data_IF_339778745008
#
_entry.id   IF_339778745008
#
_cell.length_a   1.000
_cell.length_b   1.000
_cell.length_c   1.000
_cell.angle_alpha   90.00
_cell.angle_beta   90.00
_cell.angle_gamma   90.00
#
_symmetry.space_group_name_H-M   'P 1'
#
loop_
_entity.id
_entity.type
_entity.pdbx_description
1 polymer ?
#
# COMPACT_ATOMS: atom_id res chain seq x y z
N UNK A 1 -1.17 18.68 11.16
CA UNK A 1 -2.16 19.06 12.32
C UNK A 1 -3.77 19.45 11.71
N UNK A 2 -3.89 19.28 10.14
CA UNK A 2 -4.65 19.73 9.06
C UNK A 2 -5.91 18.56 8.99
N UNK A 3 -5.40 17.53 9.50
CA UNK A 3 -6.77 16.29 9.51
C UNK A 3 -6.41 15.00 8.36
N UNK A 4 -5.44 15.74 7.58
CA UNK A 4 -5.33 15.06 6.16
C UNK A 4 -4.48 13.84 6.42
N UNK A 5 -4.64 12.68 5.27
CA UNK A 5 -3.76 11.71 5.55
C UNK A 5 -2.16 12.41 5.44
N UNK A 6 -1.25 11.95 6.14
CA UNK A 6 -0.10 12.52 6.58
C UNK A 6 1.13 11.69 6.02
N UNK A 7 1.00 10.45 6.38
CA UNK A 7 2.10 9.76 5.83
C UNK A 7 1.07 8.07 5.97
N UNK A 8 1.63 6.69 5.41
CA UNK A 8 1.40 5.63 5.33
C UNK A 8 2.66 4.88 5.77
N UNK A 9 2.21 3.89 6.78
CA UNK A 9 3.58 3.04 7.02
C UNK A 9 3.48 2.09 8.06
N UNK A 10 3.88 1.36 7.85
CA UNK A 10 4.12 -0.26 8.93
C UNK A 10 4.91 0.11 9.92
N UNK A 11 4.18 -0.43 11.14
CA UNK A 11 5.09 -0.16 11.98
C UNK A 11 5.21 -1.59 13.30
N UNK A 12 6.38 -2.09 13.25
CA UNK A 12 6.53 -3.15 14.17
C UNK A 12 7.13 -3.03 15.35
N UNK A 13 6.78 -3.33 16.09
CA UNK A 13 7.35 -3.14 17.50
C UNK A 13 8.37 -5.09 17.45
N UNK A 14 9.85 -4.72 17.91
CA UNK A 14 10.48 -5.49 18.14
C UNK A 14 11.07 -6.38 19.59
N UNK A 15 11.34 -7.03 19.92
CA UNK A 15 10.98 -7.82 21.22
C UNK A 15 12.18 -6.90 22.38
N UNK A 16 13.17 -6.07 21.93
CA UNK A 16 14.25 -5.71 21.99
C UNK A 16 14.15 -4.32 22.53
N UNK A 17 12.76 -3.72 22.10
CA UNK A 17 12.70 -2.05 22.80
C UNK A 17 12.67 -1.82 21.37
N UNK A 18 13.16 -1.74 20.27
CA UNK A 18 13.13 -1.38 18.50
C UNK A 18 11.92 -1.08 18.42
N UNK A 19 11.48 -0.15 17.38
CA UNK A 19 10.58 0.15 16.52
C UNK A 19 11.03 0.10 15.09
N UNK A 20 10.36 -0.37 14.28
CA UNK A 20 10.84 -0.46 13.10
C UNK A 20 9.57 0.19 12.14
N UNK A 21 10.30 1.28 11.47
CA UNK A 21 8.98 1.91 11.05
C UNK A 21 9.55 1.72 9.31
N UNK A 22 8.07 1.06 8.72
CA UNK A 22 8.84 0.90 6.77
C UNK A 22 7.70 1.92 6.49
N UNK A 23 8.01 2.81 5.59
CA UNK A 23 7.04 3.76 5.10
C UNK A 23 7.73 3.77 2.87
N UNK A 24 7.20 4.21 2.28
CA UNK A 24 7.46 4.38 0.90
C UNK A 24 8.58 4.69 1.08
N UNK A 25 9.85 4.76 -0.26
CA UNK A 25 11.11 5.54 -0.05
C UNK A 25 10.78 6.47 -0.55
N UNK A 26 9.87 6.88 -1.25
CA UNK A 26 9.68 8.53 -1.74
C UNK A 26 9.24 9.88 -0.61
N UNK A 27 9.13 8.93 0.59
CA UNK A 27 8.39 9.49 1.80
C UNK A 27 9.71 9.70 2.87
N UNK A 28 10.75 8.92 2.49
CA UNK A 28 12.18 8.70 3.54
C UNK A 28 12.24 10.35 4.31
N UNK A 29 12.65 11.28 3.18
CA UNK A 29 12.64 12.28 4.37
C UNK A 29 11.75 12.79 4.75
N UNK A 30 10.90 13.01 4.21
CA UNK A 30 9.58 13.73 4.53
C UNK A 30 9.05 13.08 6.11
N UNK A 31 9.17 11.44 6.02
CA UNK A 31 8.75 11.14 7.41
C UNK A 31 9.55 11.22 8.57
N UNK A 32 11.26 11.02 8.00
CA UNK A 32 12.76 11.64 9.25
C UNK A 32 12.21 12.76 9.43
N UNK A 33 11.95 13.73 9.05
CA UNK A 33 11.44 15.23 9.36
C UNK A 33 10.97 15.27 10.34
N UNK A 34 9.28 14.78 9.78
CA UNK A 34 8.37 15.03 10.67
C UNK A 34 8.44 13.99 12.01
N UNK A 35 8.93 12.86 12.05
CA UNK A 35 9.33 12.12 13.42
C UNK A 35 10.43 12.66 14.05
N UNK A 36 11.13 13.10 13.81
CA UNK A 36 12.57 14.39 14.47
C UNK A 36 11.89 15.75 15.19
N UNK A 37 11.03 15.89 14.37
CA UNK A 37 10.19 17.17 14.99
C UNK A 37 9.24 16.90 15.94
N UNK A 38 9.12 14.98 16.38
CA UNK A 38 7.55 14.86 17.26
C UNK A 38 8.92 14.14 18.19
N UNK A 39 10.17 13.96 18.38
CA UNK A 39 11.05 13.43 19.06
C UNK A 39 10.83 13.68 20.82
N UNK A 40 11.15 13.07 21.49
CA UNK A 40 11.07 13.77 23.09
C UNK A 40 12.32 14.41 22.92
N UNK A 41 12.41 15.68 23.63
CA UNK A 41 13.67 16.57 23.44
C UNK A 41 14.67 16.01 25.27
N UNK A 42 14.24 14.81 25.52
CA UNK A 42 14.90 13.96 26.69
C UNK A 42 16.32 12.91 26.03
N UNK A 43 16.28 12.53 24.36
CA UNK A 43 16.96 11.73 24.22
C UNK A 43 16.82 10.32 24.09
N UNK A 44 15.43 10.18 24.75
CA UNK A 44 15.25 8.75 25.06
C UNK A 44 14.86 7.61 23.83
N UNK A 45 14.37 8.36 22.36
CA UNK A 45 14.54 8.35 21.45
C UNK A 45 15.30 8.63 20.45
N UNK A 46 15.94 7.72 19.61
CA UNK A 46 17.06 7.89 18.71
C UNK A 46 16.42 7.10 17.12
N UNK A 47 16.20 8.29 15.92
CA UNK A 47 15.88 7.99 14.53
C UNK A 47 17.29 7.51 14.05
N UNK A 48 17.17 6.35 13.44
CA UNK A 48 18.10 5.57 12.35
C UNK A 48 17.73 5.22 11.14
N UNK A 49 18.13 6.05 9.86
CA UNK A 49 17.60 5.45 8.96
C UNK A 49 18.46 3.65 8.52
N UNK A 50 17.79 3.33 7.99
CA UNK A 50 18.23 1.56 7.58
C UNK A 50 18.11 1.72 5.83
N UNK A 51 17.08 2.66 5.58
CA UNK A 51 17.49 2.55 3.67
C UNK A 51 18.68 2.13 3.28
N UNK A 52 19.32 2.30 3.28
CA UNK A 52 20.77 1.95 2.59
C UNK A 52 21.61 0.59 3.35
N UNK A 53 21.09 0.54 4.21
CA UNK A 53 21.75 -0.88 4.77
C UNK A 53 21.03 -2.30 4.87
N UNK A 54 20.05 -2.38 4.94
CA UNK A 54 19.18 -2.95 4.57
C UNK A 54 18.14 -2.78 3.27
N UNK A 55 17.64 -4.14 2.65
CA UNK A 55 16.97 -4.46 1.43
C UNK A 55 15.66 -5.50 1.75
N UNK A 56 14.62 -5.67 1.37
CA UNK A 56 13.65 -6.41 1.55
C UNK A 56 12.92 -7.12 0.30
N UNK A 57 12.83 -8.56 0.44
CA UNK A 57 12.60 -9.43 -0.29
C UNK A 57 10.96 -9.76 0.18
N UNK A 58 10.30 -9.80 -0.84
CA UNK A 58 8.88 -10.22 -0.63
C UNK A 58 8.37 -11.43 -1.24
N UNK A 59 8.16 -12.36 -0.71
CA UNK A 59 7.30 -13.81 -0.59
C UNK A 59 6.16 -13.61 -0.12
N UNK A 60 5.44 -14.19 -1.75
CA UNK A 60 3.92 -13.79 -2.20
C UNK A 60 3.88 -15.17 -2.74
N UNK A 61 2.33 -15.49 -2.16
CA UNK A 61 1.34 -16.42 -2.66
C UNK A 61 1.08 -17.95 -1.99
N UNK A 62 0.40 -18.75 -2.52
CA UNK A 62 -0.48 -19.54 -1.35
C UNK A 62 0.65 -20.62 -1.07
N UNK A 63 1.91 -20.56 -1.22
CA UNK A 63 3.22 -21.41 -0.54
C UNK A 63 4.51 -20.64 0.05
N UNK A 64 3.97 -19.15 0.18
CA UNK A 64 5.05 -18.84 0.64
C UNK A 64 5.42 -19.15 1.96
N UNK A 65 4.66 -19.66 3.06
CA UNK A 65 4.84 -20.02 4.36
C UNK A 65 6.09 -21.47 4.35
N UNK A 66 4.70 -21.90 3.26
CA UNK A 66 6.24 -23.35 3.38
C UNK A 66 7.34 -23.24 2.50
N UNK A 67 7.92 -22.33 2.21
CA UNK A 67 8.93 -21.72 1.56
C UNK A 67 9.49 -21.29 2.48
N UNK A 68 9.32 -20.37 3.02
CA UNK A 68 9.99 -19.39 4.07
C UNK A 68 10.50 -20.50 5.24
N UNK A 69 9.49 -21.82 5.75
CA UNK A 69 9.71 -22.66 6.69
C UNK A 69 10.71 -23.30 6.52
N UNK A 70 10.96 -23.60 5.10
CA UNK A 70 12.40 -24.27 4.81
C UNK A 70 13.61 -23.24 5.30
N UNK A 71 13.88 -22.37 5.03
CA UNK A 71 15.28 -20.82 5.00
C UNK A 71 14.78 -20.63 6.66
N UNK A 72 14.28 -20.84 7.58
CA UNK A 72 14.71 -20.96 9.41
C UNK A 72 14.13 -21.60 10.16
N UNK A 73 14.94 -21.87 11.24
CA UNK A 73 14.26 -22.26 12.32
C UNK A 73 13.15 -22.04 12.73
N UNK A 74 12.73 -20.50 12.72
CA UNK A 74 11.55 -20.27 13.43
C UNK A 74 10.42 -20.81 13.12
N UNK A 75 9.30 -20.87 14.08
CA UNK A 75 7.91 -21.79 13.93
C UNK A 75 6.87 -20.75 12.70
N UNK A 76 7.05 -21.11 11.66
CA UNK A 76 5.83 -20.20 10.55
C UNK A 76 4.85 -20.94 10.37
N UNK A 77 4.35 -21.69 11.38
CA UNK A 77 2.67 -21.82 11.64
C UNK A 77 1.97 -20.87 11.51
N UNK A 78 0.73 -20.75 11.29
CA UNK A 78 -0.18 -19.65 11.50
C UNK A 78 -0.53 -19.21 13.37
N UNK A 79 -0.56 -20.03 13.56
CA UNK A 79 -0.92 -19.61 15.05
C UNK A 79 0.64 -19.36 15.60
N UNK A 80 1.63 -19.57 15.11
CA UNK A 80 3.32 -19.06 15.99
C UNK A 80 3.45 -17.57 15.22
N UNK A 81 2.92 -17.43 13.80
CA UNK A 81 3.57 -16.39 12.71
C UNK A 81 2.27 -15.64 12.21
N UNK A 82 1.08 -15.57 12.80
CA UNK A 82 -0.19 -14.95 12.18
C UNK A 82 0.50 -13.45 11.21
N UNK A 83 -1.14 -12.97 10.54
CA UNK A 83 -1.17 -11.86 10.28
C UNK A 83 -0.72 -10.40 11.17
N UNK A 84 -0.07 -9.81 10.55
CA UNK A 84 0.45 -8.49 11.16
C UNK A 84 1.30 -8.89 12.94
N UNK A 85 2.08 -9.77 12.41
CA UNK A 85 3.36 -10.25 13.54
C UNK A 85 4.91 -9.97 12.42
N UNK A 86 5.89 -9.80 13.66
CA UNK A 86 6.82 -9.64 12.83
C UNK A 86 7.89 -10.13 13.88
N UNK A 87 8.70 -10.98 13.47
CA UNK A 87 9.79 -12.05 13.78
C UNK A 87 11.52 -11.51 13.69
N UNK A 88 12.59 -12.30 14.38
CA UNK A 88 13.27 -11.59 14.97
C UNK A 88 14.09 -13.00 14.30
N UNK A 89 15.20 -12.84 13.50
CA UNK A 89 15.75 -14.87 13.18
C UNK A 89 16.71 -14.47 12.19
N UNK A 90 17.04 -15.62 12.12
CA UNK A 90 17.73 -15.41 10.66
C UNK A 90 16.96 -16.82 9.29
N UNK A 91 17.46 -16.31 8.46
CA UNK A 91 16.73 -16.67 6.82
C UNK A 91 18.23 -17.67 5.63
N UNK A 92 18.34 -18.24 6.31
CA UNK A 92 19.09 -19.22 5.85
C UNK A 92 20.37 -18.31 7.18
N UNK A 93 21.61 -18.32 6.72
CA UNK A 93 22.67 -17.89 7.32
C UNK A 93 22.28 -16.18 7.73
N UNK A 94 21.58 -15.41 7.17
CA UNK A 94 21.32 -14.00 7.29
C UNK A 94 20.56 -13.98 8.34
N UNK A 95 20.93 -12.65 9.22
CA UNK A 95 20.10 -12.13 10.11
C UNK A 95 18.76 -11.62 9.30
N UNK A 96 17.63 -11.67 9.79
CA UNK A 96 16.50 -11.23 9.12
C UNK A 96 15.61 -10.60 9.92
N UNK A 97 14.80 -9.47 9.87
CA UNK A 97 13.41 -9.20 10.45
C UNK A 97 12.45 -9.22 9.37
N UNK A 98 11.35 -10.25 9.74
CA UNK A 98 10.63 -10.82 8.88
C UNK A 98 9.16 -10.47 9.52
N UNK A 99 8.92 -9.95 8.74
CA UNK A 99 6.70 -9.60 9.03
C UNK A 99 6.11 -10.08 7.70
N UNK A 100 5.00 -10.56 8.68
CA UNK A 100 3.92 -11.19 7.65
C UNK A 100 2.91 -10.02 7.59
N UNK A 101 3.06 -8.87 6.27
CA UNK A 101 1.93 -8.52 5.92
C UNK A 101 2.27 -8.17 4.41
N UNK A 102 1.16 -8.24 3.79
CA UNK A 102 0.55 -7.95 2.25
C UNK A 102 0.06 -6.57 1.64
N UNK A 103 0.87 -6.68 0.38
CA UNK A 103 -0.10 -5.75 -0.35
C UNK A 103 -0.61 -6.23 -1.76
N UNK A 104 0.47 -7.12 -1.68
CA UNK A 104 -0.52 -8.24 -2.62
C UNK A 104 -2.02 -8.79 -2.84
N UNK A 105 -2.55 -8.78 -1.76
CA UNK A 105 -3.44 -9.21 -1.18
C UNK A 105 -3.18 -11.08 -0.90
N UNK A 106 -1.88 -11.84 -1.57
CA UNK A 106 -2.10 -12.74 -0.79
C UNK A 106 -1.56 -13.43 0.08
N UNK A 107 -1.06 -14.31 0.87
CA UNK A 107 -0.23 -14.87 1.98
C UNK A 107 1.21 -14.08 1.50
N UNK A 108 1.78 -13.13 2.34
CA UNK A 108 3.04 -12.80 2.07
C UNK A 108 4.19 -12.56 3.48
N UNK A 109 4.63 -12.44 3.10
CA UNK A 109 6.37 -12.30 4.12
C UNK A 109 6.98 -11.03 3.65
N UNK A 110 7.62 -9.92 4.31
CA UNK A 110 8.58 -8.95 3.87
C UNK A 110 9.87 -9.34 4.81
N UNK A 111 10.86 -9.78 4.09
CA UNK A 111 12.34 -10.34 4.56
C UNK A 111 13.32 -9.41 4.61
N UNK A 112 13.35 -8.71 5.65
CA UNK A 112 14.21 -7.28 5.34
C UNK A 112 15.63 -8.27 5.89
N UNK A 113 16.48 -7.71 5.35
CA UNK A 113 18.15 -8.40 5.24
C UNK A 113 19.04 -7.38 5.18
N UNK A 114 20.09 -7.08 5.60
CA UNK A 114 20.99 -6.48 5.88
C UNK A 114 22.00 -6.40 4.38
N UNK A 115 22.26 -5.46 3.61
CA UNK A 115 22.44 -5.52 2.18
C UNK A 115 23.63 -6.45 1.89
N UNK A 116 24.50 -6.36 2.53
CA UNK A 116 25.52 -7.52 2.26
C UNK A 116 25.29 -8.89 2.76
N UNK A 117 23.96 -8.87 2.92
CA UNK A 117 23.68 -10.87 3.12
C UNK A 117 22.49 -11.01 2.33
N UNK A 118 22.38 -9.88 1.21
CA UNK A 118 20.98 -9.87 0.64
C UNK A 118 21.45 -10.93 -0.74
N UNK A 119 22.49 -10.95 -1.35
CA UNK A 119 22.36 -11.82 -2.47
C UNK A 119 22.42 -13.42 -2.10
N UNK A 120 22.78 -13.98 -0.70
CA UNK A 120 22.92 -15.17 -0.62
C UNK A 120 21.53 -14.90 0.04
N UNK A 121 21.07 -14.52 0.38
CA UNK A 121 19.43 -14.54 1.08
C UNK A 121 18.48 -14.68 0.14
N UNK A 122 18.82 -14.24 -1.04
CA UNK A 122 18.11 -14.31 -2.08
C UNK A 122 18.23 -15.63 -3.19
N UNK A 123 19.50 -15.75 -3.25
CA UNK A 123 20.06 -17.10 -3.76
C UNK A 123 19.44 -18.40 -3.19
N UNK A 124 19.40 -18.31 -1.70
CA UNK A 124 19.04 -19.80 -0.81
C UNK A 124 17.18 -19.81 -1.10
N UNK A 125 16.39 -18.17 -1.30
CA UNK A 125 15.04 -18.23 -1.15
C UNK A 125 14.89 -19.24 -3.08
N UNK A 126 15.30 -18.76 -3.67
CA UNK A 126 14.88 -18.90 -5.51
C UNK A 126 15.08 -20.93 -5.00
N UNK A 127 16.40 -21.16 -4.39
CA UNK A 127 16.62 -22.67 -3.93
C UNK A 127 15.60 -23.33 -3.62
N UNK A 128 15.24 -22.50 -2.10
CA UNK A 128 13.70 -23.02 -1.23
C UNK A 128 12.97 -23.42 -2.20
N UNK A 129 12.17 -22.41 -3.30
CA UNK A 129 11.17 -22.07 -3.50
C UNK A 129 10.96 -22.91 -5.33
N UNK A 130 12.23 -23.03 -5.29
CA UNK A 130 12.67 -24.08 -7.13
C UNK A 130 11.36 -25.01 -7.01
N UNK A 131 11.33 -25.99 -5.90
CA UNK A 131 10.42 -27.45 -6.17
C UNK A 131 8.90 -26.94 -5.95
N UNK A 132 9.12 -25.69 -5.33
CA UNK A 132 7.08 -24.90 -5.32
C UNK A 132 6.34 -24.62 -6.92
N UNK A 133 7.68 -24.37 -7.77
CA UNK A 133 7.20 -23.79 -8.84
C UNK A 133 7.20 -22.09 -8.76
N UNK A 134 8.38 -21.74 -7.58
CA UNK A 134 8.43 -19.86 -7.13
C UNK A 134 8.95 -19.39 -8.39
N UNK A 135 8.54 -18.17 -8.74
CA UNK A 135 8.79 -17.32 -9.82
C UNK A 135 9.14 -15.87 -9.62
N UNK A 136 9.54 -15.51 -10.14
CA UNK A 136 9.85 -13.71 -10.36
C UNK A 136 8.45 -13.16 -10.43
N UNK A 137 8.40 -11.90 -10.20
CA UNK A 137 7.01 -10.77 -10.43
C UNK A 137 7.65 -9.46 -10.07
N UNK A 138 7.30 -8.63 -11.19
CA UNK A 138 7.69 -7.42 -10.73
C UNK A 138 6.50 -6.51 -10.52
N UNK A 139 6.50 -5.10 -10.47
CA UNK A 139 5.52 -3.89 -9.51
C UNK A 139 4.45 -3.97 -10.17
N UNK A 140 3.92 -4.11 -11.69
CA UNK A 140 2.81 -4.28 -12.26
C UNK A 140 2.14 -5.57 -11.97
N UNK A 141 2.49 -6.61 -11.73
CA UNK A 141 1.90 -7.55 -11.45
C UNK A 141 1.29 -7.57 -9.83
N UNK A 142 2.01 -6.76 -8.63
CA UNK A 142 1.64 -5.78 -7.59
C UNK A 142 0.30 -5.44 -7.70
N UNK A 143 0.30 -4.03 -8.78
CA UNK A 143 -0.59 -3.11 -8.68
C UNK A 143 -1.83 -3.91 -9.17
N UNK A 144 -1.88 -5.07 -10.16
CA UNK A 144 -3.22 -5.62 -10.42
C UNK A 144 -3.54 -6.32 -9.23
N UNK A 145 -3.04 -7.51 -8.51
CA UNK A 145 -3.32 -7.69 -7.10
C UNK A 145 -4.16 -6.85 -6.29
N UNK A 146 -2.80 -5.92 -6.13
CA UNK A 146 -3.51 -4.90 -4.51
C UNK A 146 -4.74 -4.16 -5.20
N UNK A 147 -4.77 -4.14 -6.72
CA UNK A 147 -6.50 -3.18 -6.91
C UNK A 147 -7.28 -4.32 -6.88
N UNK A 148 -7.01 -5.19 -6.96
CA UNK A 148 -8.52 -6.38 -6.52
C UNK A 148 -8.43 -6.76 -5.21
N UNK A 149 -7.51 -7.02 -4.19
CA UNK A 149 -7.97 -6.78 -3.04
C UNK A 149 -8.89 -5.70 -2.25
N UNK A 150 -8.80 -4.45 -2.77
CA UNK A 150 -9.17 -3.06 -2.36
C UNK A 150 -7.82 -2.57 -1.57
N UNK A 151 -6.21 -2.88 -1.56
CA UNK A 151 -5.83 -1.84 -0.99
C UNK A 151 -5.19 -0.51 -1.88
N UNK A 152 -5.32 0.32 -1.35
CA UNK A 152 -4.95 1.76 -1.22
C UNK A 152 -3.10 2.10 -1.37
N UNK A 153 -2.91 2.37 -2.55
CA UNK A 153 -1.56 2.77 -3.13
C UNK A 153 -0.77 4.35 -2.18
N UNK A 154 0.12 4.54 -1.46
CA UNK A 154 0.83 5.68 -1.28
C UNK A 154 0.80 6.62 -2.10
N UNK A 155 0.29 8.19 -2.10
CA UNK A 155 0.77 9.15 -3.33
C UNK A 155 0.05 8.47 -4.38
N UNK A 156 -0.98 7.56 -4.70
CA UNK A 156 -1.70 7.67 -5.94
C UNK A 156 -3.02 7.63 -4.98
N UNK A 157 -3.71 6.80 -4.09
CA UNK A 157 -5.22 6.67 -4.31
C UNK A 157 -4.94 7.73 -2.38
N UNK A 158 -3.83 7.30 -1.83
CA UNK A 158 -3.62 8.54 -0.71
C UNK A 158 -2.58 9.06 -1.00
N UNK A 159 -3.42 10.66 -0.38
CA UNK A 159 -2.83 11.58 -0.98
C UNK A 159 -2.78 12.37 0.23
N UNK A 160 -1.87 13.58 0.57
CA UNK A 160 -2.51 14.58 1.10
C UNK A 160 -3.07 15.70 1.01
N UNK A 161 -4.13 15.33 0.27
CA UNK A 161 -4.89 16.65 0.43
C UNK A 161 -6.43 16.12 1.00
N UNK A 162 -6.30 14.46 0.81
CA UNK A 162 -7.21 13.89 1.93
C UNK A 162 -7.64 13.92 2.78
N UNK A 163 -8.33 13.50 3.63
CA UNK A 163 -8.58 12.79 4.89
C UNK A 163 -8.66 11.36 5.35
N UNK A 164 -8.58 10.56 6.00
CA UNK A 164 -9.15 8.99 6.12
C UNK A 164 -10.26 9.20 5.54
N UNK A 165 -11.18 9.63 6.22
CA UNK A 165 -13.00 9.61 5.81
C UNK A 165 -13.31 9.54 4.06
N UNK A 166 -12.49 10.12 3.73
CA UNK A 166 -12.92 10.72 2.11
C UNK A 166 -11.71 9.94 1.59
N UNK A 167 -10.75 9.08 2.01
CA UNK A 167 -9.91 8.17 1.64
C UNK A 167 -10.43 6.65 1.89
N UNK A 168 -12.00 6.64 2.46
CA UNK A 168 -12.45 5.42 2.40
C UNK A 168 -11.67 4.59 3.83
N UNK A 169 -11.00 5.07 4.86
CA UNK A 169 -10.34 4.39 5.78
C UNK A 169 -10.96 4.93 7.30
N UNK A 170 -12.18 5.62 7.66
CA UNK A 170 -12.98 5.96 8.71
C UNK A 170 -12.69 5.18 9.69
N UNK A 171 -13.28 3.65 8.91
CA UNK A 171 -13.35 2.65 10.20
C UNK A 171 -12.08 2.53 10.91
N UNK A 172 -11.23 2.91 10.25
CA UNK A 172 -10.12 2.74 11.20
C UNK A 172 -9.30 4.19 12.03
N UNK A 173 -10.30 4.91 12.44
CA UNK A 173 -9.92 6.19 12.78
C UNK A 173 -10.49 6.08 14.21
N UNK A 174 -9.52 5.65 15.27
CA UNK A 174 -9.91 6.00 16.31
C UNK A 174 -10.59 7.30 17.46
N UNK A 175 -11.77 7.97 16.90
CA UNK A 175 -11.84 9.35 17.40
C UNK A 175 -12.57 9.35 18.62
N UNK A 176 -11.95 8.47 19.49
CA UNK A 176 -12.03 8.38 20.81
C UNK A 176 -10.81 8.77 21.44
N UNK A 177 -9.62 8.72 21.48
CA UNK A 177 -8.15 8.61 21.75
C UNK A 177 -7.87 9.70 21.21
N UNK A 178 -7.20 10.90 21.86
CA UNK A 178 -6.46 12.18 21.52
C UNK A 178 -5.40 11.75 20.60
N UNK A 179 -4.78 12.54 19.57
CA UNK A 179 -4.13 12.18 18.89
C UNK A 179 -4.05 13.85 17.88
N UNK A 180 -2.51 13.47 17.14
CA UNK A 180 -1.97 15.31 16.48
C UNK A 180 -3.13 14.82 15.35
N UNK A 181 -3.96 16.11 14.89
CA UNK A 181 -5.19 16.55 14.03
C UNK A 181 -6.73 15.78 14.75
N UNK A 182 -6.59 15.18 15.34
CA UNK A 182 -7.98 14.80 15.71
C UNK A 182 -9.10 16.38 15.72
N UNK A 183 -8.91 17.23 16.24
CA UNK A 183 -9.68 18.59 16.30
C UNK A 183 -10.16 18.67 15.02
N UNK A 184 -9.35 19.15 14.47
CA UNK A 184 -8.86 19.43 12.82
C UNK A 184 -10.03 18.74 11.51
N UNK A 185 -9.67 17.46 12.38
CA UNK A 185 -10.53 16.09 11.53
C UNK A 185 -11.65 15.80 12.25
N UNK A 186 -12.34 15.98 13.41
CA UNK A 186 -13.72 16.54 13.64
C UNK A 186 -14.36 17.50 12.82
N UNK A 187 -13.53 18.62 12.55
CA UNK A 187 -14.16 19.69 12.19
C UNK A 187 -14.78 19.16 10.57
N UNK A 188 -13.96 18.38 9.67
CA UNK A 188 -14.08 17.73 8.71
C UNK A 188 -15.00 17.01 8.35
N UNK A 189 -15.35 15.77 9.28
CA UNK A 189 -16.66 15.18 9.37
C UNK A 189 -17.43 15.60 9.60
N UNK A 190 -17.82 17.12 10.47
CA UNK A 190 -18.49 17.98 10.57
C UNK A 190 -19.13 18.52 9.44
N UNK A 191 -18.22 19.42 8.61
CA UNK A 191 -18.87 20.01 7.46
C UNK A 191 -18.66 18.87 6.27
N UNK A 192 -18.48 17.91 5.97
CA UNK A 192 -18.74 16.78 5.27
C UNK A 192 -17.79 15.96 4.27
N UNK A 193 -17.89 15.44 3.38
CA UNK A 193 -16.36 15.15 2.20
C UNK A 193 -16.48 15.77 1.28
N UNK A 194 -15.34 16.55 0.54
CA UNK A 194 -15.54 17.21 -0.53
C UNK A 194 -15.08 16.06 -2.18
N UNK A 195 -14.75 15.25 -1.68
CA UNK A 195 -14.67 13.92 -2.36
C UNK A 195 -14.46 12.87 -1.56
N UNK A 196 -15.17 11.95 -2.66
CA UNK A 196 -14.86 10.55 -1.92
C UNK A 196 -14.45 9.58 -2.67
N UNK A 197 -12.99 8.80 -1.87
CA UNK A 197 -12.62 7.67 -2.59
C UNK A 197 -13.55 6.57 -3.45
N UNK A 198 -13.71 6.29 -4.36
CA UNK A 198 -14.38 4.80 -5.06
C UNK A 198 -13.71 4.11 -5.63
N UNK A 199 -14.39 2.91 -5.50
CA UNK A 199 -13.82 1.72 -6.95
C UNK A 199 -14.72 1.85 -7.71
N UNK A 200 -14.17 1.71 -9.14
CA UNK A 200 -14.64 1.76 -10.46
C UNK A 200 -14.85 0.11 -11.50
N UNK A 201 -15.33 -0.07 -11.75
CA UNK A 201 -15.89 -1.54 -12.83
C UNK A 201 -15.25 -0.50 -14.10
N UNK A 202 -14.22 -0.76 -15.41
CA UNK A 202 -14.34 -0.07 -16.61
C UNK A 202 -14.80 -0.98 -17.58
N UNK A 203 -15.92 -0.37 -18.19
CA UNK A 203 -16.04 -1.59 -18.99
C UNK A 203 -15.28 -1.46 -20.66
N UNK A 204 -14.21 -1.89 -20.03
CA UNK A 204 -13.32 -1.73 -21.47
C UNK A 204 -11.86 -3.16 -21.58
N UNK A 205 -12.43 -3.94 -22.78
CA UNK A 205 -11.65 -5.06 -22.53
C UNK A 205 -10.33 -5.41 -22.50
N UNK A 206 -9.67 -4.27 -23.08
CA UNK A 206 -8.46 -4.17 -23.74
C UNK A 206 -7.55 -2.92 -23.22
N UNK A 207 -7.67 -1.90 -22.52
CA UNK A 207 -6.84 -0.65 -21.79
C UNK A 207 -7.35 -0.72 -20.37
N UNK A 208 -6.99 -0.33 -19.58
CA UNK A 208 -6.68 0.15 -18.31
C UNK A 208 -7.34 1.07 -18.00
N UNK A 209 -7.96 1.68 -17.26
CA UNK A 209 -7.89 3.13 -17.59
C UNK A 209 -6.55 4.01 -16.93
N UNK A 210 -6.70 5.37 -16.87
CA UNK A 210 -5.42 5.56 -16.54
C UNK A 210 -5.52 6.10 -15.18
N UNK A 211 -4.52 6.63 -14.79
CA UNK A 211 -4.91 7.69 -14.01
C UNK A 211 -3.99 8.97 -14.21
N UNK A 212 -4.87 9.79 -13.57
CA UNK A 212 -5.10 11.48 -13.92
C UNK A 212 -6.31 11.63 -14.66
N UNK A 213 -6.99 10.05 -15.73
CA UNK A 213 -8.51 10.47 -16.11
C UNK A 213 -9.29 11.29 -15.40
N UNK A 214 -10.17 12.24 -16.22
CA UNK A 214 -11.03 12.85 -15.81
C UNK A 214 -12.29 11.70 -15.63
N UNK A 215 -13.31 11.68 -14.74
CA UNK A 215 -14.30 10.77 -14.60
C UNK A 215 -15.61 11.99 -14.72
N UNK A 216 -16.43 11.30 -15.23
CA UNK A 216 -17.99 12.60 -15.82
C UNK A 216 -18.97 11.79 -15.36
N UNK A 217 -19.88 12.62 -14.94
CA UNK A 217 -21.07 11.76 -14.71
C UNK A 217 -22.35 13.24 -15.54
N UNK A 218 -23.14 12.60 -16.55
CA UNK A 218 -23.86 13.76 -17.75
C UNK A 218 -23.02 14.45 -17.96
N UNK A 219 -21.64 14.35 -18.67
CA UNK A 219 -20.97 15.21 -19.39
C UNK A 219 -20.25 16.27 -18.29
N UNK A 220 -20.35 16.17 -16.96
CA UNK A 220 -19.66 17.11 -16.17
C UNK A 220 -18.88 16.53 -15.18
N UNK A 221 -17.19 17.19 -15.14
CA UNK A 221 -15.81 16.62 -14.60
C UNK A 221 -16.37 16.73 -12.86
N UNK A 222 -16.73 15.09 -12.18
CA UNK A 222 -17.06 14.92 -10.99
C UNK A 222 -15.79 14.37 -10.62
N UNK A 223 -15.00 13.75 -10.90
CA UNK A 223 -13.60 13.19 -10.68
C UNK A 223 -12.44 13.17 -11.07
N UNK A 224 -11.86 12.47 -10.42
CA UNK A 224 -10.13 12.02 -11.32
C UNK A 224 -9.42 10.53 -11.01
N UNK A 225 -9.13 9.70 -11.66
CA UNK A 225 -8.94 8.71 -11.63
C UNK A 225 -7.51 8.57 -11.30
N UNK A 226 -7.33 8.05 -9.91
CA UNK A 226 -5.94 7.78 -9.17
C UNK A 226 -4.92 6.72 -9.13
N UNK A 227 -5.80 5.00 -9.82
CA UNK A 227 -4.83 3.90 -9.81
C UNK A 227 -5.97 3.07 -10.70
N UNK A 228 -5.11 2.36 -11.73
CA UNK A 228 -6.14 1.63 -12.93
C UNK A 228 -5.20 0.39 -13.25
N UNK A 229 -5.94 -0.97 -12.95
CA UNK A 229 -5.08 -2.26 -13.56
C UNK A 229 -6.36 -3.21 -14.10
N UNK A 230 -5.91 -4.03 -14.58
CA UNK A 230 -6.75 -5.03 -15.22
C UNK A 230 -6.27 -6.38 -14.05
N UNK A 231 -7.59 -6.63 -13.62
CA UNK A 231 -7.93 -7.45 -12.43
C UNK A 231 -7.80 -8.96 -12.75
N UNK A 232 -6.84 -9.77 -13.16
CA UNK A 232 -6.75 -11.20 -13.50
C UNK A 232 -7.41 -12.36 -13.09
N UNK A 233 -7.59 -12.13 -11.78
CA UNK A 233 -8.25 -13.19 -11.29
C UNK A 233 -9.96 -12.62 -11.36
N UNK A 234 -10.45 -11.47 -10.96
CA UNK A 234 -11.54 -11.12 -10.99
C UNK A 234 -12.17 -10.28 -12.54
N UNK A 235 -11.42 -10.31 -13.53
CA UNK A 235 -11.18 -10.66 -15.24
C UNK A 235 -12.19 -9.40 -15.72
N UNK A 236 -11.95 -8.28 -14.77
CA UNK A 236 -12.25 -6.92 -15.16
C UNK A 236 -11.28 -6.12 -15.10
N UNK A 237 -11.75 -4.76 -15.58
CA UNK A 237 -10.90 -3.69 -15.49
C UNK A 237 -11.06 -2.43 -14.28
N UNK A 238 -10.28 -2.31 -13.25
CA UNK A 238 -10.62 -1.78 -12.08
C UNK A 238 -9.85 -0.30 -12.07
N UNK A 239 -10.73 0.31 -11.07
CA UNK A 239 -9.94 1.72 -11.13
C UNK A 239 -10.21 2.17 -9.65
N UNK A 240 -9.05 3.26 -8.90
CA UNK A 240 -9.88 4.03 -7.83
C UNK A 240 -9.54 5.34 -8.31
N UNK A 241 -10.81 6.26 -8.34
CA UNK A 241 -10.94 7.37 -8.40
C UNK A 241 -11.36 8.52 -7.01
N UNK A 242 -10.80 9.85 -7.08
CA UNK A 242 -11.57 10.78 -6.13
C UNK A 242 -12.70 11.04 -6.72
N UNK A 243 -14.34 11.03 -6.25
CA UNK A 243 -15.34 11.91 -6.94
C UNK A 243 -16.30 12.80 -5.91
N UNK A 244 -16.80 13.39 -6.17
CA UNK A 244 -17.82 14.04 -6.00
C UNK A 244 -18.80 13.55 -5.33
N UNK A 245 -18.72 13.53 -3.85
CA UNK A 245 -20.02 12.78 -2.44
C UNK A 245 -21.44 12.54 -3.85
N UNK A 246 -21.92 13.25 -4.34
CA UNK A 246 -23.16 13.27 -4.77
C UNK A 246 -23.06 12.08 -6.17
N UNK A 247 -22.08 12.00 -6.70
CA UNK A 247 -21.92 10.78 -7.85
C UNK A 247 -20.94 9.44 -7.21
N UNK A 248 -20.98 9.12 -6.00
CA UNK A 248 -20.41 8.65 -5.36
C UNK A 248 -21.41 7.22 -5.33
N UNK A 249 -22.65 7.03 -4.93
CA UNK A 249 -23.51 5.97 -4.96
C UNK A 249 -22.77 4.55 -5.62
N UNK A 250 -23.58 3.82 -4.58
CA UNK A 250 -23.13 1.85 -6.11
C UNK A 250 -24.47 1.95 -7.00
N UNK A 251 -23.16 1.83 -7.47
CA UNK A 251 -24.24 1.28 -8.93
C UNK A 251 -24.23 2.54 -9.83
N UNK A 252 -23.98 3.68 -9.39
CA UNK A 252 -23.83 5.05 -10.50
C UNK A 252 -23.00 4.91 -11.41
N UNK A 253 -23.56 5.00 -12.83
CA UNK A 253 -22.57 5.05 -14.22
C UNK A 253 -21.75 6.04 -14.54
N UNK A 254 -20.62 5.88 -14.53
CA UNK A 254 -19.71 6.99 -14.75
C UNK A 254 -18.73 6.87 -16.12
N UNK A 255 -17.95 8.33 -16.51
CA UNK A 255 -18.02 7.82 -17.68
C UNK A 255 -16.13 8.12 -17.53
N UNK A 256 -14.69 7.25 -17.61
CA UNK A 256 -13.50 7.69 -17.63
C UNK A 256 -13.41 8.35 -18.92
N UNK A 257 -12.73 9.82 -19.00
CA UNK A 257 -12.38 10.09 -20.11
C UNK A 257 -10.68 9.88 -20.38
N UNK A 258 -10.37 9.90 -21.12
CA UNK A 258 -8.52 9.20 -21.04
C UNK A 258 -7.92 10.30 -22.42
N UNK A 259 -7.40 10.58 -22.55
CA UNK A 259 -6.77 11.56 -23.10
C UNK A 259 -5.62 10.94 -23.85
N UNK A 260 -5.41 10.30 -24.72
CA UNK A 260 -3.92 9.83 -25.61
C UNK A 260 -3.93 11.14 -26.78
N UNK A 261 -2.75 11.44 -26.47
CA UNK A 261 -2.48 12.64 -27.58
C UNK A 261 -0.83 12.70 -27.41
N UNK A 262 -0.70 12.56 -29.11
CA UNK A 262 0.45 13.26 -29.44
C UNK A 262 0.83 14.57 -30.08
N UNK A 263 -0.33 14.53 -31.36
CA UNK A 263 -0.54 16.16 -31.74
C UNK A 263 -1.34 16.58 -31.65
N UNK A 264 -2.83 15.71 -31.89
CA UNK A 264 -4.59 16.52 -31.49
C UNK A 264 -4.65 15.32 -30.24
N UNK A 265 -5.65 15.92 -29.36
CA UNK A 265 -6.45 15.37 -28.31
C UNK A 265 -7.77 14.58 -28.90
N UNK A 266 -6.96 13.83 -28.69
CA UNK A 266 -8.41 12.50 -28.86
C UNK A 266 -8.73 12.04 -27.70
N UNK A 267 -10.20 12.39 -27.45
CA UNK A 267 -10.80 11.74 -26.34
C UNK A 267 -11.55 10.13 -26.48
N UNK A 268 -11.32 9.06 -25.98
CA UNK A 268 -12.05 8.17 -25.57
C UNK A 268 -12.36 8.56 -24.39
N UNK A 269 -13.82 7.70 -24.71
CA UNK A 269 -14.78 7.77 -23.65
C UNK A 269 -14.49 6.12 -23.21
N UNK A 270 -13.91 5.86 -22.34
CA UNK A 270 -13.76 4.49 -21.91
C UNK A 270 -15.58 4.31 -21.21
N UNK A 271 -16.31 3.76 -22.12
CA UNK A 271 -17.46 3.51 -21.56
C UNK A 271 -17.66 2.04 -20.44
#
# INVERSE_FOLDING_TARGET
HHGNVKAEATLANLDDGRVWYGSAVASEIHDMEWLAEHLPADGSIRLNSLTNTHTTLILAGPKARAILQKMTRINCSPEAFGWLQVLQGFVGIAPAVIMSVSFSGEQAFEIHLPNNQLHAGYLALCQAGEASGMGLFGSMAIESMRMEKGYLHWKADLITEFNPFESGLGRFVQMDKDFIGRTALQQMITAGPRKLLVSLDIACDHAPGHPGASVCADGDVVGTVTSAAWGHRVGKNLAYAFVDPAAAHIGDELTAVSYTHLTLPTSRSVG
#
